data_IF_716756504284
#
_entry.id   IF_716756504284
#
_cell.length_a   1.000
_cell.length_b   1.000
_cell.length_c   1.000
_cell.angle_alpha   90.00
_cell.angle_beta   90.00
_cell.angle_gamma   90.00
#
_symmetry.space_group_name_H-M   'P 1'
#
loop_
_entity.id
_entity.type
_entity.pdbx_description
1 polymer ?
#
# COMPACT_ATOMS: atom_id res chain seq x y z
N UNK A 1 -9.38 -12.99 -9.49
CA UNK A 1 -8.66 -12.62 -10.52
C UNK A 1 -7.59 -11.31 -10.17
N UNK A 2 -6.45 -11.35 -10.44
CA UNK A 2 -5.55 -10.25 -9.60
C UNK A 2 -5.70 -8.75 -10.25
N UNK A 3 -5.41 -8.15 -9.06
CA UNK A 3 -5.79 -6.61 -9.69
C UNK A 3 -4.28 -6.89 -10.62
N UNK A 4 -4.54 -5.02 -11.56
CA UNK A 4 -3.14 -5.33 -12.29
C UNK A 4 -2.39 -4.15 -11.20
N UNK A 5 -2.95 -3.41 -10.41
CA UNK A 5 -2.08 -2.72 -9.38
C UNK A 5 -2.59 -2.99 -8.10
N UNK A 6 -1.17 -2.44 -7.09
CA UNK A 6 -1.65 -2.31 -5.61
C UNK A 6 -1.81 -1.21 -5.20
N UNK A 7 -2.55 -0.68 -4.10
CA UNK A 7 -2.33 0.67 -3.55
C UNK A 7 -2.72 0.63 -1.68
N UNK A 8 -1.84 0.56 -1.10
CA UNK A 8 -1.88 0.53 0.64
C UNK A 8 -1.26 2.06 1.40
N UNK A 9 -1.70 1.93 2.41
CA UNK A 9 -1.80 3.77 3.04
C UNK A 9 -1.29 2.84 4.39
N UNK A 10 0.18 2.74 4.89
CA UNK A 10 0.34 2.85 5.88
C UNK A 10 0.48 4.17 6.83
N UNK A 11 -0.23 3.95 8.17
CA UNK A 11 0.21 4.07 8.99
C UNK A 11 1.47 4.51 9.86
N UNK A 12 2.15 5.65 10.37
CA UNK A 12 3.50 5.73 11.18
C UNK A 12 4.39 6.21 10.46
N UNK A 13 5.02 7.42 10.82
CA UNK A 13 6.12 8.31 10.08
C UNK A 13 7.76 7.82 10.24
N UNK A 14 7.70 6.45 10.97
CA UNK A 14 8.80 5.86 11.25
C UNK A 14 8.82 4.57 10.71
N UNK A 15 7.53 4.36 9.50
CA UNK A 15 8.08 3.30 8.48
C UNK A 15 8.72 3.86 7.52
N UNK A 16 9.50 3.75 6.90
CA UNK A 16 10.76 4.05 5.78
C UNK A 16 10.79 3.41 4.35
N UNK A 17 11.15 3.73 3.94
CA UNK A 17 11.47 2.68 2.50
C UNK A 17 12.45 2.16 2.42
N UNK A 18 13.33 1.66 3.87
CA UNK A 18 14.08 0.64 4.16
C UNK A 18 13.45 -0.59 4.49
N UNK A 19 12.31 -0.04 6.02
CA UNK A 19 11.96 -1.12 6.14
C UNK A 19 10.65 -1.73 4.99
N UNK A 20 10.16 -1.18 4.10
CA UNK A 20 9.32 -1.26 2.90
C UNK A 20 10.64 -2.04 2.13
N UNK A 21 11.50 -1.67 1.65
CA UNK A 21 12.22 -2.46 0.71
C UNK A 21 12.79 -3.95 1.28
N UNK A 22 12.80 -4.32 2.43
CA UNK A 22 13.46 -5.46 3.17
C UNK A 22 11.96 -6.53 3.29
N UNK A 23 10.52 -6.16 3.58
CA UNK A 23 9.75 -6.96 3.56
C UNK A 23 9.43 -7.04 2.02
N UNK A 24 9.73 -6.50 1.11
CA UNK A 24 9.24 -6.14 -0.38
C UNK A 24 10.48 -7.00 -1.23
N UNK A 25 11.71 -7.29 -0.44
CA UNK A 25 13.10 -8.32 -0.81
C UNK A 25 12.47 -9.63 -0.35
N UNK A 26 11.53 -9.80 1.00
CA UNK A 26 11.27 -10.94 1.64
C UNK A 26 10.35 -11.42 0.51
N UNK A 27 9.67 -10.59 0.66
CA UNK A 27 8.00 -10.75 -0.69
C UNK A 27 8.12 -11.44 -2.11
N UNK A 28 8.71 -10.09 -2.67
CA UNK A 28 8.91 -10.20 -4.20
C UNK A 28 10.35 -10.38 -4.62
N UNK A 29 11.42 -10.70 -3.87
CA UNK A 29 12.86 -10.37 -4.28
C UNK A 29 13.68 -9.20 -4.53
N UNK A 30 14.81 -8.98 -4.12
CA UNK A 30 15.58 -7.70 -3.77
C UNK A 30 15.35 -6.96 -4.58
N UNK A 31 14.83 -5.77 -3.65
CA UNK A 31 14.64 -4.43 -4.55
C UNK A 31 15.85 -4.14 -4.82
N UNK A 32 15.91 -3.32 -6.02
CA UNK A 32 17.01 -2.37 -7.09
C UNK A 32 16.95 -0.77 -5.84
N UNK A 33 17.74 0.10 -6.24
CA UNK A 33 19.04 1.06 -5.77
C UNK A 33 17.14 1.78 -5.55
N UNK A 34 16.72 2.31 -4.43
CA UNK A 34 15.86 3.54 -4.44
C UNK A 34 16.32 4.83 -4.95
N UNK A 35 15.60 5.51 -5.57
CA UNK A 35 15.90 6.57 -6.09
C UNK A 35 14.83 7.58 -5.86
N UNK A 36 14.79 8.55 -5.09
CA UNK A 36 14.31 9.65 -5.02
C UNK A 36 13.79 10.75 -6.48
N UNK A 37 12.79 11.36 -6.50
CA UNK A 37 12.04 11.91 -7.37
C UNK A 37 11.23 12.82 -7.15
N UNK A 38 11.70 14.03 -6.41
CA UNK A 38 10.77 15.24 -5.35
C UNK A 38 10.70 14.72 -4.16
N UNK A 39 9.54 13.75 -3.89
CA UNK A 39 8.93 13.32 -2.42
C UNK A 39 8.55 11.80 -2.78
N UNK A 40 8.60 11.43 -3.59
CA UNK A 40 8.44 10.00 -4.52
C UNK A 40 10.17 9.15 -3.74
N UNK A 41 9.79 7.96 -3.50
CA UNK A 41 11.02 7.14 -3.88
C UNK A 41 10.27 6.25 -4.93
N UNK A 42 11.02 5.51 -5.71
CA UNK A 42 10.86 4.42 -6.63
C UNK A 42 12.09 3.19 -6.64
N UNK A 43 11.48 2.17 -6.59
CA UNK A 43 12.38 0.89 -6.84
C UNK A 43 12.06 -0.13 -7.70
N UNK A 44 12.46 -1.05 -7.99
CA UNK A 44 11.92 -2.36 -8.74
C UNK A 44 11.95 -3.93 -7.68
N UNK A 45 11.16 -4.16 -6.88
CA UNK A 45 11.43 -5.49 -6.29
C UNK A 45 11.23 -6.28 -7.21
N UNK A 46 11.81 -7.14 -7.27
CA UNK A 46 12.17 -8.65 -8.70
C UNK A 46 11.83 -8.14 -9.71
N UNK A 47 10.30 -7.98 -10.10
CA UNK A 47 9.76 -7.44 -11.67
C UNK A 47 8.91 -6.60 -11.62
N UNK A 48 8.12 -6.01 -10.72
CA UNK A 48 7.03 -5.30 -9.89
C UNK A 48 7.89 -3.83 -9.76
N UNK A 49 7.38 -2.75 -10.10
CA UNK A 49 7.87 -1.27 -10.15
C UNK A 49 7.04 -1.34 -9.03
N UNK A 50 7.53 -0.22 -8.10
CA UNK A 50 7.06 -0.03 -6.57
C UNK A 50 7.10 1.17 -6.89
N UNK A 51 6.41 2.14 -5.82
CA UNK A 51 6.39 3.88 -5.36
C UNK A 51 6.17 3.84 -4.49
N UNK A 52 7.14 4.61 -3.17
CA UNK A 52 6.69 5.15 -2.08
C UNK A 52 6.50 6.71 -2.14
N UNK A 53 5.53 6.94 -1.44
CA UNK A 53 5.00 8.47 -1.20
C UNK A 53 5.11 8.16 0.22
N UNK A 54 5.46 9.26 1.18
CA UNK A 54 6.10 9.65 2.45
C UNK A 54 4.43 10.94 2.15
N UNK A 55 3.92 10.50 3.70
CA UNK A 55 3.01 11.21 4.27
C UNK A 55 2.21 11.64 2.69
N UNK A 56 1.89 10.78 2.20
CA UNK A 56 1.01 10.71 0.70
C UNK A 56 -0.63 11.64 1.77
N UNK A 57 -1.19 11.58 2.70
CA UNK A 57 -2.02 11.92 3.17
C UNK A 57 -2.13 11.80 4.85
N UNK A 58 -1.39 13.49 5.25
CA UNK A 58 -1.36 13.77 6.80
C UNK A 58 -0.13 12.43 7.27
N UNK A 59 -0.63 11.69 7.83
CA UNK A 59 0.28 10.63 9.09
C UNK A 59 0.28 9.14 7.78
N UNK A 60 0.15 9.03 6.51
CA UNK A 60 0.07 8.07 5.95
C UNK A 60 0.59 7.85 5.15
N UNK A 61 1.66 7.24 4.47
CA UNK A 61 2.54 6.83 3.35
C UNK A 61 1.71 5.94 2.66
N UNK A 62 1.63 6.48 1.07
CA UNK A 62 1.36 4.95 0.07
C UNK A 62 2.68 5.02 -0.22
N UNK A 63 2.36 3.28 -0.80
CA UNK A 63 2.73 2.29 -1.25
C UNK A 63 1.90 1.57 -2.41
N UNK A 64 2.47 2.17 -3.61
CA UNK A 64 1.49 1.07 -4.99
C UNK A 64 2.88 0.78 -5.52
N UNK A 65 1.73 -0.80 -6.19
CA UNK A 65 2.80 -1.69 -6.85
C UNK A 65 2.38 -1.78 -7.84
N UNK A 66 2.29 -1.58 -9.04
CA UNK A 66 2.40 -1.66 -11.07
C UNK A 66 3.18 -2.68 -10.98
N UNK A 67 1.52 -3.86 -10.94
CA UNK A 67 2.19 -5.39 -11.11
C UNK A 67 0.84 -5.87 -11.11
N UNK A 68 0.09 -6.56 -12.18
CA UNK A 68 -0.67 -7.77 -11.31
C UNK A 68 0.51 -9.48 -11.26
N UNK A 69 1.55 -9.41 -11.12
CA UNK A 69 2.23 -10.55 -10.48
C UNK A 69 3.29 -10.26 -9.07
N UNK A 70 2.17 -9.56 -8.61
CA UNK A 70 2.08 -9.69 -6.73
C UNK A 70 2.02 -10.98 -6.53
N UNK A 71 2.24 -11.26 -5.24
CA UNK A 71 1.85 -12.65 -4.16
C UNK A 71 0.28 -12.30 -3.72
N UNK A 72 0.00 -11.38 -3.75
CA UNK A 72 -1.20 -10.51 -3.47
C UNK A 72 -2.33 -10.52 -4.22
N UNK A 73 -3.42 -10.89 -3.91
CA UNK A 73 -4.31 -11.27 -5.16
C UNK A 73 -5.55 -9.42 -5.27
N UNK A 74 -5.51 -9.31 -3.93
CA UNK A 74 -6.03 -7.52 -4.28
C UNK A 74 -5.58 -6.48 -3.23
N UNK A 75 -5.40 -5.41 -3.08
CA UNK A 75 -5.03 -4.39 -1.83
C UNK A 75 -5.23 -5.03 -0.47
N UNK A 76 -6.44 -5.92 -0.36
CA UNK A 76 -6.87 -5.76 1.12
C UNK A 76 -5.74 -7.62 1.67
N UNK A 77 -5.19 -8.23 0.65
CA UNK A 77 -4.37 -9.74 0.44
C UNK A 77 -3.17 -8.92 0.79
N UNK A 78 -2.61 -7.51 0.43
CA UNK A 78 -1.47 -6.85 0.73
C UNK A 78 -1.56 -5.88 1.48
N UNK A 79 -2.14 -5.50 2.20
CA UNK A 79 -2.53 -4.84 3.67
C UNK A 79 -2.20 -6.10 4.49
N UNK A 80 -3.07 -6.71 4.77
CA UNK A 80 -2.91 -7.77 6.01
C UNK A 80 -1.50 -8.32 6.02
N UNK A 81 -0.61 -8.72 4.35
CA UNK A 81 0.32 -9.20 4.74
C UNK A 81 1.50 -8.20 5.23
N UNK A 82 1.25 -6.71 4.79
CA UNK A 82 1.98 -5.61 5.50
C UNK A 82 1.52 -5.47 6.47
N UNK A 83 0.62 -5.51 7.47
CA UNK A 83 0.42 -4.88 8.86
C UNK A 83 1.12 -6.09 9.30
N UNK A 84 1.24 -7.75 9.32
CA UNK A 84 1.79 -9.14 9.51
C UNK A 84 3.18 -9.12 9.39
N UNK A 85 3.95 -8.18 8.83
CA UNK A 85 4.94 -8.04 8.65
C UNK A 85 5.94 -7.05 9.26
N UNK A 86 4.99 -5.60 9.18
CA UNK A 86 5.61 -4.15 9.64
C UNK A 86 4.69 -4.00 10.84
N UNK A 87 3.88 -4.75 11.20
CA UNK A 87 2.97 -3.98 12.57
C UNK A 87 2.88 -2.98 12.28
N UNK A 88 2.21 -2.42 11.64
CA UNK A 88 1.68 -1.04 11.77
C UNK A 88 0.02 -0.67 10.65
N UNK A 89 -0.90 0.16 11.39
CA UNK A 89 -1.76 0.12 10.74
C UNK A 89 -1.71 0.70 9.00
N UNK A 90 -2.61 -0.64 8.34
CA UNK A 90 -2.88 -0.71 6.69
C UNK A 90 -3.83 0.14 6.50
N UNK A 91 -4.56 0.43 5.12
CA UNK A 91 -5.48 1.06 4.81
C UNK A 91 -5.53 1.00 3.09
N UNK A 92 -6.56 0.41 2.68
CA UNK A 92 -6.42 0.61 1.51
C UNK A 92 -7.89 0.28 0.82
N UNK A 93 -7.95 0.58 -0.34
CA UNK A 93 -9.28 0.03 -1.31
C UNK A 93 -10.49 -1.11 -0.69
N UNK A 94 -11.66 -0.89 -0.78
CA UNK A 94 -12.18 -2.56 -0.76
C UNK A 94 -12.40 -3.30 -2.35
N UNK A 95 -11.69 -2.52 -2.99
CA UNK A 95 -11.95 -3.41 -4.03
C UNK A 95 -11.59 -1.99 -5.68
N UNK A 96 -11.00 -2.71 -6.87
CA UNK A 96 -10.95 -1.72 -7.83
C UNK A 96 -11.49 -0.74 -8.12
N UNK A 97 -11.21 0.57 -7.74
CA UNK A 97 -11.74 1.88 -8.04
C UNK A 97 -12.37 1.51 -9.55
N UNK A 98 -14.08 1.95 -9.47
CA UNK A 98 -14.59 2.19 -10.45
C UNK A 98 -14.73 3.49 -10.77
N UNK A 99 -14.50 3.88 -11.60
CA UNK A 99 -15.01 5.19 -11.87
C UNK A 99 -16.24 6.16 -11.68
N UNK A 100 -17.34 5.14 -12.42
CA UNK A 100 -18.71 4.88 -11.94
C UNK A 100 -19.21 5.10 -10.33
N UNK A 101 -18.62 4.57 -9.56
CA UNK A 101 -19.26 5.06 -8.45
C UNK A 101 -19.09 6.53 -7.32
N UNK A 102 -19.97 6.67 -6.67
CA UNK A 102 -20.34 8.14 -6.18
C UNK A 102 -19.42 8.39 -4.98
N UNK A 103 -19.56 10.04 -4.81
CA UNK A 103 -18.73 9.87 -4.26
C UNK A 103 -18.61 9.67 -2.70
N UNK A 104 -19.78 8.94 -2.51
CA UNK A 104 -20.05 8.61 -1.15
C UNK A 104 -19.64 7.37 -1.31
N UNK A 105 -18.95 6.28 -2.00
CA UNK A 105 -18.01 5.59 -1.74
C UNK A 105 -16.50 5.37 -1.93
N UNK A 106 -16.22 6.81 -2.46
CA UNK A 106 -14.70 7.33 -2.46
C UNK A 106 -14.00 7.20 -1.27
N UNK A 107 -15.26 7.34 0.21
CA UNK A 107 -14.68 7.08 1.42
C UNK A 107 -14.82 6.31 2.20
N UNK A 108 -14.55 5.07 1.37
CA UNK A 108 -14.93 3.56 1.58
C UNK A 108 -13.35 2.91 1.74
N UNK A 109 -13.23 2.72 3.09
CA UNK A 109 -11.74 2.05 3.08
C UNK A 109 -11.95 0.66 3.80
N UNK A 110 -10.93 -0.03 3.86
CA UNK A 110 -10.41 -1.40 4.60
C UNK A 110 -9.42 -0.66 5.28
N UNK A 111 -9.93 -1.29 6.94
CA UNK A 111 -8.31 -0.69 7.62
C UNK A 111 -8.07 -2.12 8.57
N UNK A 112 -7.01 -2.25 8.23
CA UNK A 112 -6.20 -3.57 8.72
C UNK A 112 -5.31 -3.31 10.47
N UNK A 113 -5.12 -3.70 11.04
CA UNK A 113 -4.76 -3.11 12.83
C UNK A 113 -4.63 -4.63 13.35
N UNK A 114 -4.19 -4.18 14.68
CA UNK A 114 -4.35 -4.60 16.03
C UNK A 114 -5.75 -5.33 16.57
N UNK A 115 -6.61 -4.56 16.16
CA UNK A 115 -8.20 -4.40 16.59
C UNK A 115 -8.72 -5.63 15.36
N UNK A 116 -7.82 -6.07 14.16
CA UNK A 116 -9.12 -6.51 13.48
C UNK A 116 -8.73 -6.07 11.81
N UNK A 117 -9.64 -6.72 10.86
CA UNK A 117 -10.36 -5.85 9.34
C UNK A 117 -11.14 -5.33 10.00
N UNK A 118 -11.62 -3.97 9.90
CA UNK A 118 -12.92 -2.96 9.50
C UNK A 118 -12.87 -2.45 8.22
N UNK A 119 -14.00 -2.22 7.84
CA UNK A 119 -14.75 -1.08 6.84
C UNK A 119 -14.96 -0.19 7.68
N UNK A 120 -13.71 1.63 7.26
CA UNK A 120 -14.06 2.87 7.73
C UNK A 120 -14.28 3.39 7.09
N UNK A 121 -14.83 4.81 6.88
CA UNK A 121 -15.25 6.03 6.76
C UNK A 121 -13.82 6.84 6.85
N UNK A 122 -12.71 7.16 5.86
CA UNK A 122 -11.73 7.61 5.88
C UNK A 122 -11.77 8.96 4.89
N UNK A 123 -12.16 10.17 5.76
CA UNK A 123 -12.44 11.44 4.84
C UNK A 123 -10.71 12.03 4.90
N UNK A 124 -10.42 12.16 3.99
CA UNK A 124 -8.95 12.95 3.67
C UNK A 124 -9.16 14.73 3.74
N UNK A 125 -10.45 14.80 4.01
CA UNK A 125 -10.23 16.76 4.48
C UNK A 125 -9.89 17.04 5.16
#
# INVERSE_FOLDING_TARGET
>A
MRQPDIEIYLKDEDVDHKAIAQWLGDALGSCSEWKQKGQTWKCTAGTVAVTWLPKAVGKWNSLHLDSDQTPWEDDIACARAAFKALNVEVRCAPGTWVEEESDETADRWIRVSADGEEEITWRTS
#
